data_IF_077879963836
#
_entry.id   IF_077879963836
#
_cell.length_a   1.000
_cell.length_b   1.000
_cell.length_c   1.000
_cell.angle_alpha   90.00
_cell.angle_beta   90.00
_cell.angle_gamma   90.00
#
_symmetry.space_group_name_H-M   'P 1'
#
loop_
_entity.id
_entity.type
_entity.pdbx_description
1 polymer ?
#
# COMPACT_ATOMS: atom_id res chain seq x y z
N UNK A 1 -4.80 2.90 16.02
CA UNK A 1 -3.72 3.28 16.78
C UNK A 1 -2.87 3.77 15.10
N UNK A 2 -1.94 5.03 15.87
CA UNK A 2 -1.33 5.36 14.74
C UNK A 2 0.17 4.71 15.07
N UNK A 3 0.82 4.32 14.83
CA UNK A 3 2.52 4.10 15.00
C UNK A 3 3.35 4.88 14.92
N UNK A 4 3.10 5.45 13.68
CA UNK A 4 4.01 6.86 13.13
C UNK A 4 3.33 7.23 11.81
N UNK A 5 3.45 8.71 11.60
CA UNK A 5 3.65 9.27 10.69
C UNK A 5 4.33 10.41 10.30
N UNK A 6 4.66 10.55 9.12
CA UNK A 6 6.02 11.52 8.87
C UNK A 6 5.57 11.73 7.25
N UNK A 7 6.64 13.14 7.15
CA UNK A 7 7.19 13.11 5.27
C UNK A 7 8.38 13.24 5.11
N UNK A 8 9.66 12.65 4.34
CA UNK A 8 10.37 12.60 3.93
C UNK A 8 11.00 11.23 3.61
N UNK A 9 12.06 11.36 3.16
CA UNK A 9 12.74 9.62 2.81
C UNK A 9 12.97 8.79 3.84
N UNK A 10 12.99 7.52 3.62
CA UNK A 10 13.88 6.88 4.56
C UNK A 10 13.48 5.32 4.26
N UNK A 11 13.78 4.47 6.16
CA UNK A 11 13.06 3.89 6.28
C UNK A 11 12.67 3.31 7.54
N UNK A 12 11.27 2.95 7.85
CA UNK A 12 10.92 2.42 8.99
C UNK A 12 11.35 0.95 9.37
N UNK A 13 12.07 1.01 10.60
CA UNK A 13 12.55 0.29 11.36
C UNK A 13 11.79 -1.18 12.40
N UNK A 14 11.02 -0.64 12.71
CA UNK A 14 10.09 -1.43 13.48
C UNK A 14 9.54 -0.37 14.94
N UNK A 15 8.82 -1.15 15.69
CA UNK A 15 8.15 -0.61 16.24
C UNK A 15 8.41 -1.77 17.67
N UNK A 16 8.14 -1.08 19.18
CA UNK A 16 7.77 -1.52 20.65
C UNK A 16 6.04 -0.73 20.99
N UNK A 17 5.73 -1.67 21.34
CA UNK A 17 3.86 -1.42 21.28
C UNK A 17 3.53 -2.01 22.52
N UNK A 18 2.89 -1.53 23.29
CA UNK A 18 2.24 -2.04 24.90
C UNK A 18 0.59 -1.68 23.96
N UNK A 19 -0.34 -2.71 24.86
CA UNK A 19 -1.77 -3.04 24.65
C UNK A 19 -2.13 -3.74 25.98
N UNK A 20 -3.28 -3.51 26.52
CA UNK A 20 -3.78 -3.53 27.80
C UNK A 20 -5.02 -5.04 27.40
N UNK A 21 -5.98 -4.82 26.25
CA UNK A 21 -6.87 -6.06 26.11
C UNK A 21 -6.43 -6.80 25.04
N UNK A 22 -7.41 -8.03 25.04
CA UNK A 22 -7.02 -9.17 24.31
C UNK A 22 -7.14 -9.00 23.49
N UNK A 23 -8.22 -8.77 23.11
CA UNK A 23 -9.38 -8.41 21.12
C UNK A 23 -8.93 -7.61 20.32
N UNK A 24 -7.58 -7.11 21.24
CA UNK A 24 -7.00 -6.45 20.22
C UNK A 24 -6.04 -7.27 18.67
N UNK A 25 -6.03 -8.83 18.99
CA UNK A 25 -4.78 -9.30 18.13
C UNK A 25 -5.45 -9.35 16.42
N UNK A 26 -6.71 -9.45 16.40
CA UNK A 26 -7.05 -9.23 14.97
C UNK A 26 -7.09 -8.18 14.09
N UNK A 27 -6.69 -6.88 14.77
CA UNK A 27 -5.96 -5.52 14.51
C UNK A 27 -4.82 -5.71 13.30
N UNK A 28 -5.85 -5.15 12.04
CA UNK A 28 -4.44 -5.44 11.07
C UNK A 28 -3.44 -4.32 11.10
N UNK A 29 -2.31 -4.41 10.92
CA UNK A 29 -1.04 -3.29 10.48
C UNK A 29 -1.58 -2.70 8.77
N UNK A 30 -1.65 -1.60 8.95
CA UNK A 30 -1.10 -0.88 7.47
C UNK A 30 -0.54 0.56 7.28
N UNK A 31 0.45 0.32 6.55
CA UNK A 31 1.43 0.83 5.90
C UNK A 31 1.43 1.53 5.00
N UNK A 32 0.47 2.54 4.68
CA UNK A 32 0.48 3.44 3.46
C UNK A 32 1.96 4.34 3.25
N UNK A 33 2.44 4.20 2.09
CA UNK A 33 3.72 4.39 1.64
C UNK A 33 3.86 5.43 0.42
N UNK A 34 4.23 6.85 0.60
CA UNK A 34 4.22 7.47 -0.22
C UNK A 34 3.03 8.21 -0.79
N UNK A 35 2.49 8.27 0.35
CA UNK A 35 0.92 8.83 -0.09
C UNK A 35 -0.07 8.37 -0.87
N UNK A 36 0.58 6.91 -0.74
CA UNK A 36 -0.87 5.93 -1.60
C UNK A 36 -2.60 6.10 -0.46
N UNK A 37 -3.42 5.96 -1.08
CA UNK A 37 -5.00 6.24 -0.53
C UNK A 37 -5.08 4.75 0.19
N UNK A 38 -4.36 3.84 -0.54
CA UNK A 38 -4.83 2.32 0.27
C UNK A 38 -3.53 1.13 1.01
N UNK A 39 -3.17 0.91 2.23
CA UNK A 39 -2.20 0.25 2.57
C UNK A 39 -1.21 -0.24 1.26
N UNK A 40 0.27 0.24 1.13
CA UNK A 40 1.24 -1.17 0.33
C UNK A 40 1.36 -2.38 0.77
N UNK A 41 1.41 -2.33 2.36
CA UNK A 41 0.91 -3.26 2.89
C UNK A 41 0.19 -3.15 4.12
N UNK A 42 -0.49 -4.48 3.90
CA UNK A 42 -1.80 -4.54 4.82
C UNK A 42 -1.75 -5.90 5.12
N UNK A 43 -1.64 -6.28 6.85
CA UNK A 43 -1.58 -7.78 7.52
C UNK A 43 -2.69 -8.11 7.95
N UNK A 44 -3.03 -9.31 8.45
CA UNK A 44 -3.72 -10.22 8.98
C UNK A 44 -4.15 -10.34 10.35
N UNK A 45 -3.47 -9.44 11.23
CA UNK A 45 -3.30 -9.16 12.78
C UNK A 45 -2.47 -9.08 13.13
N UNK A 46 -2.68 -7.79 14.60
CA UNK A 46 -1.62 -7.60 15.37
C UNK A 46 -0.18 -9.18 15.95
N UNK A 47 -1.15 -10.17 16.46
CA UNK A 47 -0.29 -11.24 16.55
C UNK A 47 0.37 -11.91 15.60
N UNK A 48 -0.25 -11.67 14.07
CA UNK A 48 0.99 -12.25 13.14
C UNK A 48 2.34 -10.68 12.56
N UNK A 49 1.19 -9.73 12.76
CA UNK A 49 2.49 -8.42 12.87
C UNK A 49 3.87 -8.46 13.38
N UNK A 50 3.02 -9.06 14.84
CA UNK A 50 4.44 -9.11 16.04
C UNK A 50 4.53 -10.64 16.45
N UNK A 51 5.10 -11.64 15.03
CA UNK A 51 5.34 -12.47 14.99
C UNK A 51 5.31 -13.97 16.39
N UNK A 52 3.64 -13.05 16.74
CA UNK A 52 3.34 -14.00 17.83
C UNK A 52 2.29 -15.28 17.57
N UNK A 53 2.10 -15.84 16.18
CA UNK A 53 1.58 -16.56 15.17
C UNK A 53 -0.23 -16.81 16.08
N UNK A 54 -0.83 -17.65 15.76
CA UNK A 54 -2.11 -17.88 16.31
C UNK A 54 -2.20 -16.72 17.55
N UNK A 55 -1.90 -17.13 18.60
CA UNK A 55 -1.51 -16.25 19.85
C UNK A 55 -0.48 -16.00 20.71
N UNK A 56 -0.02 -15.42 21.01
CA UNK A 56 1.08 -15.24 22.15
C UNK A 56 1.18 -16.17 23.16
N UNK A 57 0.90 -17.26 22.63
CA UNK A 57 0.92 -18.58 24.11
C UNK A 57 2.06 -18.26 24.73
N UNK A 58 3.59 -17.87 24.94
CA UNK A 58 4.53 -17.75 25.67
C UNK A 58 5.39 -16.58 25.08
N UNK A 59 6.00 -15.82 26.51
CA UNK A 59 6.74 -14.83 26.58
C UNK A 59 8.05 -15.80 25.06
N UNK A 60 8.24 -14.59 24.36
CA UNK A 60 9.64 -14.83 23.54
C UNK A 60 10.28 -13.59 23.38
N UNK A 61 11.50 -13.77 23.42
CA UNK A 61 12.95 -12.88 22.67
C UNK A 61 13.39 -13.18 21.55
N UNK A 62 13.84 -12.75 20.46
CA UNK A 62 14.33 -12.81 19.43
C UNK A 62 15.02 -11.56 18.89
N UNK A 63 15.97 -11.82 17.85
CA UNK A 63 16.41 -10.19 17.48
C UNK A 63 15.57 -9.38 16.57
N UNK A 64 14.21 -9.82 16.12
CA UNK A 64 13.42 -9.68 15.35
C UNK A 64 12.01 -9.00 15.85
N UNK A 65 11.83 -9.64 17.19
CA UNK A 65 10.63 -9.16 17.97
C UNK A 65 10.42 -10.00 19.50
N UNK A 66 9.67 -9.57 20.10
CA UNK A 66 9.39 -10.20 21.41
C UNK A 66 8.12 -10.20 21.92
N UNK A 67 7.60 -10.49 22.94
CA UNK A 67 6.31 -10.94 23.62
C UNK A 67 6.64 -10.97 24.35
N UNK A 68 6.32 -9.76 25.43
CA UNK A 68 6.52 -9.96 26.89
C UNK A 68 5.47 -9.55 27.61
N UNK A 69 5.24 -10.34 29.08
CA UNK A 69 3.75 -10.16 29.63
C UNK A 69 2.84 -11.28 29.43
N UNK A 70 2.09 -11.81 30.88
CA UNK A 70 1.10 -12.90 30.50
C UNK A 70 0.03 -12.52 30.25
N UNK A 71 -0.35 -13.21 29.11
CA UNK A 71 -1.84 -12.58 28.54
C UNK A 71 -2.75 -14.15 28.68
N UNK A 72 -1.85 -15.08 29.62
CA UNK A 72 -2.84 -16.07 29.39
C UNK A 72 -3.16 -15.90 30.99
N UNK A 73 -4.53 -16.27 31.57
CA UNK A 73 -5.16 -16.16 32.87
C UNK A 73 -4.41 -17.77 32.66
N UNK A 74 -3.98 -18.67 34.08
CA UNK A 74 -3.79 -19.76 34.42
C UNK A 74 -4.61 -20.68 33.83
N UNK A 75 -5.45 -20.47 33.45
CA UNK A 75 -7.11 -21.14 32.81
C UNK A 75 -7.64 -21.62 31.49
N UNK A 76 -6.55 -21.09 30.73
CA UNK A 76 -6.64 -21.44 28.97
C UNK A 76 -8.07 -20.77 28.48
N UNK A 77 -9.12 -19.98 29.73
CA UNK A 77 -10.06 -19.28 28.71
C UNK A 77 -9.88 -18.32 28.19
N UNK A 78 -11.02 -17.20 27.44
CA UNK A 78 -11.08 -15.86 27.02
C UNK A 78 -12.33 -15.48 28.27
N UNK A 79 -11.70 -15.78 29.71
CA UNK A 79 -12.32 -15.01 31.02
C UNK A 79 -11.75 -13.15 30.84
N UNK A 80 -13.17 -12.61 31.09
CA UNK A 80 -13.33 -11.49 31.03
C UNK A 80 -12.40 -10.76 31.50
N UNK A 81 -11.51 -11.15 32.56
CA UNK A 81 -10.71 -10.55 33.64
C UNK A 81 -9.23 -10.73 33.04
N UNK A 82 -8.68 -11.51 32.15
CA UNK A 82 -7.35 -11.27 31.78
C UNK A 82 -7.48 -10.31 30.68
N UNK A 83 -7.72 -9.23 30.87
CA UNK A 83 -7.83 -8.04 29.88
C UNK A 83 -7.15 -6.69 30.50
N UNK A 84 -6.39 -6.97 31.41
CA UNK A 84 -6.43 -5.81 32.73
C UNK A 84 -4.86 -5.94 32.44
N UNK A 85 -4.01 -7.28 31.83
CA UNK A 85 -2.61 -6.97 32.18
C UNK A 85 -2.07 -6.71 30.86
N UNK A 86 -0.96 -5.56 30.75
CA UNK A 86 -0.56 -5.28 29.40
C UNK A 86 0.40 -5.92 29.08
N UNK A 87 0.26 -6.23 28.16
CA UNK A 87 1.38 -6.91 27.57
C UNK A 87 2.14 -5.84 26.57
N UNK A 88 3.66 -6.61 25.90
CA UNK A 88 4.39 -5.85 25.32
C UNK A 88 4.63 -6.30 24.07
N UNK A 89 4.90 -5.74 23.13
CA UNK A 89 5.36 -6.61 22.01
C UNK A 89 6.27 -5.56 20.94
N UNK A 90 7.11 -6.11 20.41
CA UNK A 90 8.30 -5.91 19.53
C UNK A 90 7.98 -6.39 18.27
N UNK A 91 8.27 -5.61 16.99
CA UNK A 91 8.66 -5.88 15.98
C UNK A 91 9.57 -5.14 14.93
N UNK A 92 10.92 -5.83 14.69
CA UNK A 92 11.92 -4.98 14.09
C UNK A 92 12.29 -5.64 12.89
N UNK A 93 12.22 -4.70 11.65
CA UNK A 93 12.52 -5.32 10.07
C UNK A 93 13.85 -5.15 9.73
N UNK A 94 14.89 -5.98 10.43
CA UNK A 94 16.71 -5.38 10.13
C UNK A 94 16.47 -6.11 9.68
N UNK A 95 16.00 -6.89 8.25
CA UNK A 95 16.83 -7.33 7.17
C UNK A 95 15.60 -7.10 5.77
N UNK A 96 14.46 -6.56 6.33
CA UNK A 96 13.61 -5.94 5.09
C UNK A 96 12.94 -4.74 5.57
N UNK A 97 13.67 -3.41 5.91
CA UNK A 97 13.08 -2.30 6.71
C UNK A 97 12.24 -1.78 5.41
N UNK A 98 11.11 -1.23 5.90
CA UNK A 98 10.03 -0.84 4.78
C UNK A 98 10.59 0.40 4.34
N UNK A 99 10.60 0.72 3.09
CA UNK A 99 11.22 2.19 2.60
C UNK A 99 10.20 2.69 2.54
N UNK A 100 10.48 4.36 2.12
CA UNK A 100 9.78 5.12 1.84
C UNK A 100 10.55 6.62 1.66
N UNK A 101 9.77 7.15 0.55
CA UNK A 101 10.49 8.47 -0.64
C UNK A 101 9.76 9.60 -0.78
N UNK A 102 8.47 9.86 -0.18
CA UNK A 102 8.10 10.99 0.44
C UNK A 102 7.26 10.70 1.32
N UNK A 103 6.94 10.10 2.33
CA UNK A 103 6.10 9.66 3.06
C UNK A 103 5.96 8.10 3.79
N UNK A 104 5.19 8.47 4.83
CA UNK A 104 4.91 7.05 5.54
C UNK A 104 3.51 7.20 6.79
N UNK A 105 2.50 6.80 6.41
CA UNK A 105 1.73 6.46 7.54
C UNK A 105 1.35 4.90 8.24
N UNK A 106 2.05 4.49 9.15
CA UNK A 106 1.92 3.18 9.67
C UNK A 106 0.71 2.99 10.95
N UNK A 107 0.10 2.33 10.62
CA UNK A 107 -1.21 2.11 11.96
C UNK A 107 -1.71 1.21 12.16
N UNK A 108 -2.13 0.89 12.69
CA UNK A 108 -2.55 -1.06 13.50
C UNK A 108 -4.04 -0.56 14.35
N UNK A 109 -4.88 -1.76 13.63
CA UNK A 109 -6.54 -1.58 14.01
C UNK A 109 -6.33 -2.14 15.31
N UNK A 110 -7.85 -1.86 16.03
CA UNK A 110 -8.11 -2.04 17.18
C UNK A 110 -8.47 -3.03 17.38
N UNK A 111 -8.38 -4.36 17.14
CA UNK A 111 -9.41 -5.63 16.85
C UNK A 111 -10.05 -5.51 15.54
N UNK A 112 -9.90 -6.94 15.15
CA UNK A 112 -11.04 -7.05 13.54
C UNK A 112 -11.64 -6.16 12.88
N UNK A 113 -12.12 -5.16 13.87
CA UNK A 113 -13.10 -4.49 13.61
C UNK A 113 -13.14 -2.74 13.72
N UNK A 114 -11.50 -2.46 14.52
CA UNK A 114 -10.82 -1.39 14.66
C UNK A 114 -11.81 -0.70 16.08
N UNK A 115 -12.76 -1.20 17.01
CA UNK A 115 -13.30 -0.90 17.63
C UNK A 115 -12.99 -0.98 19.04
N UNK A 116 -12.11 -1.86 19.24
CA UNK A 116 -12.12 -2.31 20.90
C UNK A 116 -11.17 -0.96 21.41
N UNK A 117 -11.73 -0.90 22.65
CA UNK A 117 -11.32 0.28 23.71
C UNK A 117 -10.31 -0.32 24.71
N UNK A 118 -9.33 0.14 24.21
CA UNK A 118 -8.29 -0.13 24.89
C UNK A 118 -7.11 0.85 25.64
N UNK A 119 -5.84 0.55 26.36
CA UNK A 119 -4.67 1.77 25.67
C UNK A 119 -3.79 0.79 25.20
N UNK A 120 -3.33 2.20 24.71
CA UNK A 120 -2.38 1.70 23.49
C UNK A 120 -1.38 2.34 23.75
N UNK A 121 -0.05 2.53 23.94
CA UNK A 121 1.55 2.67 23.88
C UNK A 121 2.56 2.42 22.95
N UNK A 122 3.16 3.14 21.76
CA UNK A 122 4.17 2.74 20.86
C UNK A 122 4.89 3.71 21.25
N UNK A 123 6.35 2.77 20.62
CA UNK A 123 7.47 3.99 19.98
C UNK A 123 7.78 3.08 18.97
N UNK A 124 7.81 4.25 17.71
CA UNK A 124 8.44 3.34 16.49
C UNK A 124 10.01 4.15 16.14
N UNK A 125 10.66 2.92 15.30
CA UNK A 125 12.19 3.71 14.66
C UNK A 125 12.30 3.47 13.38
N UNK A 126 12.39 4.67 13.14
CA UNK A 126 12.92 5.00 11.88
C UNK A 126 13.72 6.04 11.53
N UNK A 127 14.82 5.61 9.76
CA UNK A 127 15.41 6.76 9.81
C UNK A 127 14.89 7.59 8.74
N UNK A 128 14.89 8.87 9.27
CA UNK A 128 14.43 9.82 8.40
C UNK A 128 16.00 10.70 7.89
N UNK A 129 15.42 11.30 6.84
CA UNK A 129 15.51 12.17 6.10
C UNK A 129 14.58 12.96 5.53
N UNK A 130 14.57 14.16 5.76
CA UNK A 130 13.62 15.45 5.60
C UNK A 130 13.08 15.86 4.53
N UNK A 131 14.52 15.38 3.69
CA UNK A 131 13.62 15.71 1.92
C UNK A 131 13.30 14.33 1.40
N UNK A 132 12.27 14.45 0.50
CA UNK A 132 11.62 13.98 -0.50
C UNK A 132 12.34 13.51 -1.77
N UNK A 133 12.61 11.99 -1.85
CA UNK A 133 13.27 11.56 -3.36
C UNK A 133 12.07 10.96 -4.17
N UNK A 134 10.72 11.22 -3.88
CA UNK A 134 9.93 11.10 -4.56
C UNK A 134 9.03 12.57 -5.21
N UNK A 135 8.59 13.07 -6.34
CA UNK A 135 8.23 14.25 -6.72
C UNK A 135 7.22 13.90 -7.93
N UNK A 136 5.87 13.84 -8.14
CA UNK A 136 4.96 13.94 -8.95
C UNK A 136 5.13 14.72 -9.73
N UNK A 137 5.30 14.39 -11.13
CA UNK A 137 5.31 14.47 -11.82
C UNK A 137 4.06 14.43 -13.61
N UNK A 138 2.92 13.80 -13.31
CA UNK A 138 1.93 13.71 -14.03
C UNK A 138 1.11 13.31 -13.30
N UNK A 139 -0.21 13.40 -14.04
CA UNK A 139 -1.38 12.70 -13.71
C UNK A 139 -2.30 12.34 -14.98
N UNK A 140 -3.04 10.96 -15.42
CA UNK A 140 -3.67 10.86 -15.95
C UNK A 140 -5.48 10.30 -15.52
N UNK A 141 -6.23 11.16 -15.71
CA UNK A 141 -7.46 10.80 -15.18
C UNK A 141 -8.08 10.05 -16.64
N UNK A 142 -7.98 8.63 -16.50
CA UNK A 142 -9.04 7.67 -17.13
C UNK A 142 -10.04 7.36 -17.32
N UNK A 143 -10.84 7.97 -18.14
CA UNK A 143 -12.16 7.81 -18.63
C UNK A 143 -12.26 9.41 -18.82
N UNK A 144 -11.89 10.43 -18.51
CA UNK A 144 -12.23 11.70 -18.74
C UNK A 144 -11.10 12.04 -20.35
N UNK A 145 -11.81 12.40 -21.14
CA UNK A 145 -11.86 12.47 -22.64
C UNK A 145 -10.52 14.15 -22.81
N UNK A 146 -10.63 14.89 -21.57
CA UNK A 146 -9.20 15.54 -21.92
C UNK A 146 -8.17 15.32 -21.46
N UNK A 147 -7.52 14.82 -20.52
CA UNK A 147 -6.90 14.20 -19.72
C UNK A 147 -6.26 12.93 -20.87
N UNK A 148 -7.48 12.16 -21.13
CA UNK A 148 -6.84 11.11 -22.29
C UNK A 148 -6.18 11.52 -23.83
N UNK A 149 -6.28 12.30 -23.97
CA UNK A 149 -6.18 13.42 -24.99
C UNK A 149 -4.95 14.29 -24.59
N UNK A 150 -4.69 14.81 -23.81
CA UNK A 150 -4.05 15.26 -23.38
C UNK A 150 -2.18 14.36 -23.34
N UNK A 151 -2.93 13.11 -23.19
CA UNK A 151 -1.77 12.28 -22.76
C UNK A 151 -1.67 10.89 -23.80
N UNK A 152 -2.47 11.41 -25.17
CA UNK A 152 -2.64 10.37 -26.30
C UNK A 152 -3.05 8.31 -25.54
N UNK A 153 -3.87 9.04 -24.98
CA UNK A 153 -4.13 7.43 -24.28
C UNK A 153 -4.89 6.44 -25.31
N UNK A 154 -4.38 6.00 -25.27
CA UNK A 154 -5.21 4.99 -26.31
C UNK A 154 -5.69 3.26 -25.89
N UNK A 155 -6.53 2.87 -25.93
CA UNK A 155 -6.55 1.52 -25.29
C UNK A 155 -7.56 0.87 -26.74
N UNK A 156 -7.21 -0.21 -26.62
CA UNK A 156 -8.77 -1.91 -28.15
C UNK A 156 -9.13 -2.76 -26.54
N UNK A 157 -10.25 -3.02 -26.71
CA UNK A 157 -10.72 -3.90 -26.05
C UNK A 157 -11.40 -3.19 -24.73
N UNK A 158 -11.70 -1.98 -24.79
CA UNK A 158 -11.76 -1.40 -23.58
C UNK A 158 -13.32 -1.13 -23.23
N UNK A 159 -13.52 -0.89 -22.35
CA UNK A 159 -15.36 -0.06 -22.17
C UNK A 159 -14.81 1.00 -20.87
N UNK A 160 -15.36 1.92 -21.28
CA UNK A 160 -15.76 3.19 -20.34
C UNK A 160 -16.43 3.24 -19.20
N UNK A 161 -16.32 3.24 -18.02
CA UNK A 161 -17.48 2.98 -16.93
C UNK A 161 -17.14 4.44 -15.95
N UNK A 162 -18.81 5.32 -15.84
CA UNK A 162 -17.81 6.55 -15.54
C UNK A 162 -19.05 6.71 -13.79
N UNK A 163 -18.69 7.26 -13.15
CA UNK A 163 -19.23 7.42 -11.86
C UNK A 163 -19.21 6.44 -10.97
N UNK A 164 -17.98 6.01 -11.48
CA UNK A 164 -17.64 4.63 -10.16
C UNK A 164 -17.20 5.33 -8.21
N UNK A 165 -18.54 4.39 -7.56
CA UNK A 165 -18.24 4.99 -6.14
C UNK A 165 -17.35 3.73 -5.22
N UNK A 166 -16.34 3.80 -4.95
CA UNK A 166 -15.31 3.07 -4.57
C UNK A 166 -14.29 3.05 -3.13
N UNK A 167 -14.39 1.93 -2.55
CA UNK A 167 -14.36 2.47 -1.09
C UNK A 167 -12.60 1.89 -1.27
N UNK A 168 -11.95 2.62 -0.76
CA UNK A 168 -10.81 2.34 -1.00
C UNK A 168 -10.35 1.55 0.49
N UNK A 169 -9.34 0.49 -0.21
CA UNK A 169 -8.58 -0.73 0.76
C UNK A 169 -8.43 -0.50 2.16
N UNK A 170 -7.96 -0.91 3.40
CA UNK A 170 -7.39 0.14 4.49
C UNK A 170 -8.46 0.19 5.46
N UNK A 171 -8.25 1.37 6.06
CA UNK A 171 -9.25 1.76 7.20
C UNK A 171 -10.77 1.49 7.08
N UNK A 172 -11.42 1.24 8.28
CA UNK A 172 -13.06 1.03 7.78
C UNK A 172 -13.77 2.56 7.92
N UNK A 173 -12.67 3.22 6.88
CA UNK A 173 -13.68 4.73 6.77
C UNK A 173 -14.84 4.58 5.57
N UNK A 174 -16.02 5.28 6.24
CA UNK A 174 -16.80 5.02 5.47
C UNK A 174 -17.34 5.98 4.05
N UNK A 175 -16.40 6.74 3.81
CA UNK A 175 -15.96 7.56 2.64
C UNK A 175 -15.57 6.66 1.69
N UNK A 176 -15.95 7.10 0.46
CA UNK A 176 -15.53 6.60 -0.64
C UNK A 176 -15.71 7.27 -1.76
N UNK A 177 -14.37 7.36 -3.11
CA UNK A 177 -14.28 8.11 -3.49
C UNK A 177 -14.80 7.84 -5.15
N UNK A 178 -15.02 8.87 -5.76
CA UNK A 178 -15.83 8.75 -7.00
C UNK A 178 -14.86 8.78 -8.44
N UNK A 179 -14.86 7.74 -9.31
CA UNK A 179 -14.19 7.36 -10.39
C UNK A 179 -14.66 7.51 -11.39
N UNK A 180 -13.93 7.80 -12.45
CA UNK A 180 -13.86 7.19 -13.85
C UNK A 180 -13.29 6.27 -13.89
N UNK A 181 -12.96 5.12 -15.35
CA UNK A 181 -12.10 4.40 -15.44
C UNK A 181 -12.62 3.40 -16.77
N UNK A 182 -11.42 2.65 -17.12
CA UNK A 182 -11.27 1.88 -18.10
C UNK A 182 -11.54 0.17 -17.21
N UNK A 183 -12.21 -0.62 -18.13
CA UNK A 183 -12.18 -1.93 -17.77
C UNK A 183 -11.71 -2.62 -19.02
N UNK A 184 -10.85 -3.38 -18.85
CA UNK A 184 -10.21 -4.06 -20.22
C UNK A 184 -10.59 -5.76 -20.14
N UNK A 185 -10.76 -6.53 -21.09
CA UNK A 185 -10.55 -7.77 -21.28
C UNK A 185 -9.44 -8.19 -22.32
N UNK A 186 -8.41 -7.80 -22.22
CA UNK A 186 -7.04 -7.83 -22.91
C UNK A 186 -6.85 -6.94 -23.83
N UNK A 187 -5.50 -6.89 -24.43
CA UNK A 187 -5.46 -5.95 -25.81
C UNK A 187 -4.06 -5.06 -25.31
N UNK A 188 -4.06 -3.72 -25.69
CA UNK A 188 -2.94 -2.96 -25.49
C UNK A 188 -3.88 -1.15 -24.82
N UNK A 189 -3.34 -0.60 -24.16
CA UNK A 189 -2.98 0.35 -23.50
C UNK A 189 -1.94 1.24 -23.97
N UNK A 190 -1.74 2.32 -24.93
CA UNK A 190 -0.74 2.87 -24.59
C UNK A 190 -0.80 5.04 -24.00
N UNK A 191 -0.03 5.14 -23.76
CA UNK A 191 -0.01 6.72 -22.93
C UNK A 191 1.46 7.27 -23.14
N UNK A 192 1.33 9.01 -22.93
CA UNK A 192 2.64 9.65 -22.87
C UNK A 192 2.58 9.87 -21.08
N UNK A 193 3.63 10.05 -20.83
CA UNK A 193 3.42 10.68 -19.67
C UNK A 193 4.82 11.45 -19.34
N UNK A 194 4.66 13.34 -18.82
CA UNK A 194 5.66 13.91 -18.70
C UNK A 194 7.24 13.16 -17.04
N UNK A 195 8.11 13.37 -17.11
CA UNK A 195 8.67 13.11 -16.31
C UNK A 195 10.00 14.29 -16.30
N UNK A 196 10.68 13.94 -15.33
CA UNK A 196 12.36 14.73 -14.87
C UNK A 196 13.05 14.12 -15.93
N UNK A 197 14.35 14.64 -16.33
CA UNK A 197 15.06 14.21 -17.12
C UNK A 197 16.06 13.68 -16.38
N UNK A 198 16.38 13.96 -15.31
CA UNK A 198 17.28 14.05 -14.03
C UNK A 198 16.79 12.70 -13.20
N UNK A 199 15.76 12.18 -13.36
CA UNK A 199 15.05 11.06 -12.28
C UNK A 199 16.12 10.11 -12.53
N UNK A 200 16.33 9.16 -11.07
CA UNK A 200 16.74 7.85 -10.97
C UNK A 200 15.78 6.76 -10.74
N UNK A 201 14.86 7.31 -11.69
CA UNK A 201 13.35 6.01 -12.45
C UNK A 201 12.15 6.52 -12.37
N UNK A 202 11.44 5.85 -12.57
CA UNK A 202 10.03 6.57 -12.63
C UNK A 202 9.08 5.37 -11.68
N UNK A 203 7.77 5.95 -10.62
CA UNK A 203 7.10 5.55 -10.64
C UNK A 203 5.71 5.42 -11.29
N UNK A 204 5.37 4.46 -11.98
CA UNK A 204 3.84 4.71 -12.05
C UNK A 204 3.22 3.94 -10.79
N UNK A 205 2.17 4.97 -10.50
CA UNK A 205 0.90 4.19 -9.46
C UNK A 205 -0.37 4.61 -10.38
N UNK A 206 -0.82 3.19 -10.39
CA UNK A 206 -2.28 2.89 -10.80
C UNK A 206 -3.00 2.62 -9.61
N UNK A 207 -4.59 3.67 -9.75
CA UNK A 207 -5.85 3.16 -9.13
C UNK A 207 -6.35 2.06 -10.05
N UNK A 208 -6.90 1.40 -9.44
CA UNK A 208 -7.31 0.34 -9.95
C UNK A 208 -8.47 -0.27 -9.08
N UNK A 209 -9.97 -0.86 -9.61
CA UNK A 209 -10.62 -1.73 -8.59
C UNK A 209 -10.58 -3.17 -8.66
N UNK A 210 -10.10 -3.51 -7.49
CA UNK A 210 -10.03 -5.16 -7.21
C UNK A 210 -11.25 -5.88 -7.49
N UNK A 211 -12.56 -5.21 -7.63
CA UNK A 211 -13.49 -6.36 -8.06
C UNK A 211 -12.85 -7.08 -9.22
N UNK A 212 -12.16 -6.45 -10.33
CA UNK A 212 -11.71 -7.04 -11.36
C UNK A 212 -10.90 -8.37 -11.03
N UNK A 213 -10.38 -8.30 -9.56
CA UNK A 213 -9.20 -9.91 -9.55
C UNK A 213 -8.19 -10.22 -9.92
N UNK A 214 -7.97 -10.85 -10.52
CA UNK A 214 -6.70 -10.88 -11.31
C UNK A 214 -6.03 -10.39 -12.12
N UNK A 215 -5.16 -9.48 -12.11
CA UNK A 215 -4.90 -8.41 -13.12
C UNK A 215 -3.64 -8.77 -13.77
N UNK A 216 -3.33 -8.46 -15.10
CA UNK A 216 -2.07 -8.66 -15.77
C UNK A 216 -1.70 -8.00 -16.60
N UNK A 217 -0.35 -7.48 -16.79
CA UNK A 217 -0.17 -6.77 -17.94
C UNK A 217 1.79 -6.49 -18.41
N UNK A 218 1.89 -6.55 -19.44
CA UNK A 218 3.79 -6.62 -19.92
C UNK A 218 3.77 -5.20 -19.87
N UNK A 219 4.84 -4.76 -19.35
CA UNK A 219 4.96 -3.29 -19.61
C UNK A 219 6.36 -2.84 -20.38
N UNK A 220 6.12 -1.84 -21.22
CA UNK A 220 7.29 -1.49 -22.07
C UNK A 220 7.11 -0.11 -21.87
N UNK A 221 8.23 0.48 -21.86
CA UNK A 221 9.05 2.11 -22.04
C UNK A 221 9.72 2.22 -23.05
N UNK A 222 8.87 3.00 -24.75
CA UNK A 222 9.34 3.65 -25.37
C UNK A 222 9.68 2.10 -26.48
N UNK A 223 9.40 1.13 -26.29
CA UNK A 223 9.24 0.23 -26.83
C UNK A 223 10.09 -1.16 -26.08
N UNK A 224 10.92 -0.31 -25.27
CA UNK A 224 12.00 -1.73 -24.25
C UNK A 224 10.72 -2.27 -23.17
N UNK A 225 11.33 -3.64 -23.05
CA UNK A 225 10.48 -4.28 -21.58
C UNK A 225 10.89 -3.82 -20.52
N UNK A 226 9.70 -3.84 -19.55
CA UNK A 226 10.04 -3.02 -18.45
C UNK A 226 9.84 -4.05 -17.22
N UNK A 227 9.03 -5.06 -17.52
CA UNK A 227 8.63 -5.95 -16.75
C UNK A 227 6.72 -6.28 -16.96
N UNK A 228 6.75 -7.46 -15.84
CA UNK A 228 5.31 -7.50 -15.58
C UNK A 228 4.84 -6.74 -14.47
N UNK A 229 3.50 -5.83 -14.78
CA UNK A 229 2.39 -5.14 -14.01
C UNK A 229 1.69 -6.66 -13.56
N UNK A 230 1.66 -6.83 -12.19
CA UNK A 230 0.60 -8.16 -11.64
C UNK A 230 0.14 -7.58 -10.35
N UNK A 231 -1.44 -8.27 -10.37
CA UNK A 231 -2.27 -7.66 -9.50
C UNK A 231 -2.91 -9.33 -8.95
N UNK A 232 -2.63 -10.40 -7.93
CA UNK A 232 -3.47 -11.28 -7.93
C UNK A 232 -4.34 -11.11 -6.85
N UNK A 233 -4.96 -10.44 -6.00
CA UNK A 233 -6.10 -10.37 -5.04
C UNK A 233 -7.46 -9.44 -5.29
N UNK A 234 -8.58 -9.76 -5.10
CA UNK A 234 -9.69 -9.38 -5.23
C UNK A 234 -10.66 -9.04 -3.96
N UNK A 235 -11.82 -8.06 -4.25
CA UNK A 235 -12.02 -7.48 -2.88
C UNK A 235 -13.66 -6.59 -3.49
N UNK A 236 -14.52 -7.24 -3.05
CA UNK A 236 -15.88 -6.92 -3.70
C UNK A 236 -16.15 -5.28 -3.09
N UNK A 237 -15.79 -5.24 -2.00
CA UNK A 237 -16.05 -3.89 -0.48
C UNK A 237 -15.12 -3.52 -0.79
N UNK A 238 -13.80 -3.74 -0.48
CA UNK A 238 -13.09 -2.57 -0.93
C UNK A 238 -12.21 -2.47 -1.77
N UNK A 239 -12.88 -1.94 -3.17
CA UNK A 239 -12.61 -2.39 -4.08
C UNK A 239 -11.35 -0.64 -4.58
N UNK A 240 -11.20 0.48 -4.30
CA UNK A 240 -10.39 0.85 -4.71
C UNK A 240 -8.96 0.60 -4.15
N UNK A 241 -8.10 0.33 -5.00
CA UNK A 241 -6.45 0.27 -4.40
C UNK A 241 -5.77 0.69 -5.34
N UNK A 242 -4.69 1.34 -4.70
CA UNK A 242 -3.21 1.73 -5.88
C UNK A 242 -2.04 0.91 -5.76
N UNK A 243 -1.55 0.94 -6.77
CA UNK A 243 -0.60 -0.66 -7.34
C UNK A 243 0.59 0.36 -7.88
N UNK A 244 1.45 0.37 -7.12
CA UNK A 244 3.47 0.99 -7.75
C UNK A 244 3.30 -0.29 -8.53
N UNK A 245 4.30 0.55 -10.09
CA UNK A 245 5.11 0.15 -10.54
C UNK A 245 6.54 0.91 -11.03
N UNK A 246 7.69 0.54 -10.54
CA UNK A 246 8.85 1.19 -10.52
C UNK A 246 9.41 1.01 -11.86
N UNK A 247 9.59 1.65 -12.58
CA UNK A 247 10.53 1.35 -14.02
C UNK A 247 11.73 2.15 -13.93
N UNK A 248 13.05 0.87 -14.05
CA UNK A 248 14.46 1.54 -13.51
C UNK A 248 14.90 2.67 -14.65
N UNK A 249 16.38 3.57 -13.96
CA UNK A 249 16.60 4.64 -14.66
C UNK A 249 17.04 4.15 -15.74
N UNK A 250 17.56 3.24 -16.38
CA UNK A 250 18.09 2.84 -17.55
C UNK A 250 17.17 2.88 -18.89
N UNK A 251 15.88 3.01 -18.26
CA UNK A 251 15.01 3.31 -19.30
C UNK A 251 14.06 4.62 -19.34
N UNK A 252 14.50 5.35 -18.67
CA UNK A 252 13.83 6.63 -18.32
C UNK A 252 14.49 7.44 -17.95
N UNK A 253 15.93 7.88 -17.63
CA UNK A 253 16.78 9.04 -17.34
C UNK A 253 17.29 9.44 -18.61
N UNK A 254 17.48 10.90 -18.53
CA UNK A 254 17.68 11.96 -19.83
C UNK A 254 16.38 11.86 -20.77
N UNK A 255 15.26 11.56 -20.57
CA UNK A 255 14.21 12.04 -20.80
C UNK A 255 12.87 12.50 -20.37
N UNK A 256 12.47 13.41 -20.99
CA UNK A 256 11.18 14.92 -20.20
C UNK A 256 10.12 13.84 -21.01
N UNK A 257 9.86 12.80 -21.73
CA UNK A 257 9.10 12.12 -21.75
C UNK A 257 9.00 10.31 -21.96
N UNK A 258 7.79 9.63 -21.26
CA UNK A 258 7.98 8.53 -22.10
C UNK A 258 6.63 7.92 -22.48
N UNK A 259 7.13 6.72 -23.66
CA UNK A 259 5.49 6.36 -23.95
C UNK A 259 5.68 4.80 -23.45
N UNK A 260 4.26 5.12 -22.62
CA UNK A 260 4.26 3.45 -21.78
C UNK A 260 3.28 2.97 -22.65
N UNK A 261 3.56 1.34 -22.92
CA UNK A 261 2.47 0.31 -23.71
C UNK A 261 2.15 -0.48 -22.23
N UNK A 262 0.79 -1.04 -22.17
CA UNK A 262 1.12 -1.74 -21.38
C UNK A 262 -0.09 -3.07 -22.78
N UNK A 263 0.53 -4.59 -22.02
CA UNK A 263 -0.38 -5.30 -23.26
C UNK A 263 -0.55 -6.32 -21.88
N UNK A 264 -2.16 -6.18 -22.60
CA UNK A 264 -3.21 -6.83 -21.42
C UNK A 264 -3.09 -8.15 -21.33
N UNK A 265 -2.96 -9.40 -20.21
CA UNK A 265 -3.29 -10.26 -20.54
C UNK A 265 -4.85 -10.23 -19.70
N UNK A 266 -5.82 -10.96 -20.47
CA UNK A 266 -7.24 -11.11 -19.34
C UNK A 266 -7.42 -9.55 -18.85
N UNK A 267 -8.51 -9.99 -18.20
CA UNK A 267 -8.97 -8.49 -17.33
C UNK A 267 -8.13 -7.41 -16.26
N UNK A 268 -8.49 -6.38 -16.74
CA UNK A 268 -7.28 -5.00 -16.49
C UNK A 268 -8.21 -4.40 -16.21
N UNK A 269 -8.02 -3.41 -15.04
CA UNK A 269 -9.05 -2.46 -14.93
C UNK A 269 -7.98 -0.68 -14.26
N UNK A 270 -8.35 0.21 -14.86
CA UNK A 270 -7.51 1.38 -14.56
C UNK A 270 -8.22 2.62 -14.60
N UNK A 271 -8.00 3.28 -13.53
CA UNK A 271 -9.12 4.44 -13.46
C UNK A 271 -8.08 5.97 -13.31
N UNK A 272 -7.16 5.66 -12.40
CA UNK A 272 -6.10 6.39 -13.16
C UNK A 272 -4.70 6.64 -12.99
N UNK A 273 -3.83 7.17 -13.38
CA UNK A 273 -2.06 7.05 -12.96
C UNK A 273 -1.70 8.19 -12.44
N UNK A 274 -0.54 8.14 -11.25
CA UNK A 274 -0.12 8.83 -10.93
C UNK A 274 1.35 8.82 -11.26
N UNK A 275 2.11 9.61 -11.74
CA UNK A 275 3.50 9.34 -11.81
C UNK A 275 4.07 10.48 -11.16
N UNK A 276 5.63 9.50 -10.66
CA UNK A 276 6.15 10.30 -9.91
C UNK A 276 7.77 10.20 -10.33
N UNK A 277 8.88 10.93 -10.65
CA UNK A 277 10.18 10.93 -10.87
C UNK A 277 11.28 10.59 -8.99
N UNK A 278 11.88 9.37 -8.92
CA UNK A 278 12.70 9.06 -8.12
C UNK A 278 13.42 10.49 -8.32
N UNK A 279 14.22 11.13 -6.86
CA UNK A 279 14.48 12.51 -6.77
C UNK A 279 16.20 11.95 -6.91
N UNK A 280 17.59 12.81 -7.51
CA UNK A 280 18.96 12.50 -7.22
C UNK A 280 19.43 12.06 -6.14
#
# INVERSE_FOLDING_TARGET
WLLYEGTGSGWYVGTVHSMMKQHYCEGNEHFYVDGAISPQINGTGSEDYYLACFWPNNDFDTPFGCVVGDIRNEGGGLEENAYEVPSCYSRFHLEAPIPFYSGLVAKIQHGGFSNIISQYRSLSYVYLNAESRLTQTDYIDVGDSGSESMHQYQSNQSKITNGLSLKPEGDFSESSISENGRYHTGGTITFRVAVNPENRGVRLRRLLDQKVGVQKAEVFVDGQAAGTWYWGCENEYLRAYEQDFDIPQDLTRGRSTLRIRLVVDGNFSDLNYTVFAFNP
#
